data_IF_577068448425
#
_entry.id   IF_577068448425
#
_cell.length_a   1.000
_cell.length_b   1.000
_cell.length_c   1.000
_cell.angle_alpha   90.00
_cell.angle_beta   90.00
_cell.angle_gamma   90.00
#
_symmetry.space_group_name_H-M   'P 1'
#
loop_
_entity.id
_entity.type
_entity.pdbx_description
1 polymer ?
#
# COMPACT_ATOMS: atom_id res chain seq x y z
N UNK A 1 -26.30 42.35 -19.94
CA UNK A 1 -25.10 41.98 -20.35
C UNK A 1 -24.63 40.38 -20.10
N UNK A 2 -24.15 39.80 -21.00
CA UNK A 2 -24.20 38.01 -20.56
C UNK A 2 -22.71 38.08 -20.44
N UNK A 3 -22.29 37.57 -19.14
CA UNK A 3 -20.89 36.71 -19.24
C UNK A 3 -20.44 35.33 -19.77
N UNK A 4 -20.05 35.74 -20.88
CA UNK A 4 -19.72 34.30 -21.45
C UNK A 4 -18.48 33.84 -20.63
N UNK A 5 -18.84 32.96 -19.78
CA UNK A 5 -17.85 32.30 -19.07
C UNK A 5 -16.60 31.60 -20.31
N UNK A 6 -15.39 32.21 -19.61
CA UNK A 6 -14.31 31.55 -20.54
C UNK A 6 -14.87 29.68 -21.03
N UNK A 7 -14.39 29.07 -22.08
CA UNK A 7 -15.00 27.35 -21.78
C UNK A 7 -13.88 26.50 -20.74
N UNK A 8 -14.67 25.58 -19.91
CA UNK A 8 -13.42 24.73 -19.00
C UNK A 8 -12.36 24.41 -19.56
N UNK A 9 -11.47 24.10 -19.05
CA UNK A 9 -10.15 23.10 -19.82
C UNK A 9 -10.76 21.91 -19.42
N UNK A 10 -10.92 20.86 -20.64
CA UNK A 10 -11.70 19.65 -20.70
C UNK A 10 -10.25 18.58 -20.29
N UNK A 11 -9.98 18.01 -19.36
CA UNK A 11 -9.03 17.37 -18.40
C UNK A 11 -9.63 15.52 -18.69
N UNK A 12 -8.87 15.18 -19.04
CA UNK A 12 -8.80 13.15 -19.25
C UNK A 12 -8.13 13.03 -17.67
N UNK A 13 -8.27 12.64 -17.25
CA UNK A 13 -8.00 11.42 -15.75
C UNK A 13 -7.93 10.08 -15.97
N UNK A 14 -6.63 9.08 -16.66
CA UNK A 14 -6.50 7.91 -16.97
C UNK A 14 -6.02 6.74 -15.39
N UNK A 15 -7.03 6.21 -15.12
CA UNK A 15 -6.81 5.24 -14.03
C UNK A 15 -7.75 6.63 -12.17
N UNK A 16 -8.28 5.90 -11.84
CA UNK A 16 -9.02 6.09 -11.18
C UNK A 16 -8.62 5.49 -9.52
N UNK A 17 -7.48 5.19 -9.51
CA UNK A 17 -6.92 5.01 -8.19
C UNK A 17 -6.54 6.01 -7.48
N UNK A 18 -6.17 6.43 -5.64
CA UNK A 18 -6.25 7.38 -5.31
C UNK A 18 -5.29 8.96 -5.93
N UNK A 19 -4.24 8.44 -6.68
CA UNK A 19 -3.44 9.73 -7.52
C UNK A 19 -4.66 10.80 -8.15
N UNK A 20 -5.15 9.70 -9.43
CA UNK A 20 -6.39 10.18 -10.35
C UNK A 20 -6.97 10.86 -9.65
N UNK A 21 -7.88 10.13 -8.05
CA UNK A 21 -9.15 10.57 -7.29
C UNK A 21 -8.54 12.11 -6.63
N UNK A 22 -7.44 11.90 -6.29
CA UNK A 22 -7.11 13.64 -5.51
C UNK A 22 -7.32 14.85 -6.62
N UNK A 23 -6.44 14.10 -8.00
CA UNK A 23 -6.39 15.11 -8.93
C UNK A 23 -8.13 15.84 -9.52
N UNK A 24 -8.77 14.59 -9.32
CA UNK A 24 -10.18 15.21 -9.86
C UNK A 24 -10.68 15.94 -8.70
N UNK A 25 -10.47 15.44 -7.35
CA UNK A 25 -10.97 16.23 -6.13
C UNK A 25 -10.45 17.59 -6.37
N UNK A 26 -9.40 17.68 -6.81
CA UNK A 26 -8.60 19.23 -6.51
C UNK A 26 -9.25 19.83 -7.75
N UNK A 27 -9.50 19.50 -9.18
CA UNK A 27 -9.65 20.13 -10.16
C UNK A 27 -11.19 20.67 -10.37
N UNK A 28 -11.85 19.76 -10.16
CA UNK A 28 -13.41 19.57 -10.10
C UNK A 28 -14.14 20.57 -10.43
N UNK A 29 -13.97 21.63 -9.66
CA UNK A 29 -14.69 23.26 -9.90
C UNK A 29 -13.89 24.16 -11.19
N UNK A 30 -12.39 23.24 -11.19
CA UNK A 30 -11.87 24.18 -12.39
C UNK A 30 -11.60 23.48 -14.06
N UNK A 31 -12.17 22.48 -13.67
CA UNK A 31 -11.50 21.74 -15.14
C UNK A 31 -12.69 21.10 -15.19
N UNK A 32 -13.57 20.27 -16.43
CA UNK A 32 -14.64 19.37 -17.48
C UNK A 32 -13.79 18.44 -17.26
N UNK A 33 -13.92 17.60 -16.21
CA UNK A 33 -13.29 16.30 -15.83
C UNK A 33 -13.82 15.00 -16.11
N UNK A 34 -13.05 13.88 -17.47
CA UNK A 34 -13.16 12.60 -17.60
C UNK A 34 -12.38 12.04 -17.16
N UNK A 35 -12.96 11.05 -16.29
CA UNK A 35 -12.23 9.81 -15.71
C UNK A 35 -12.78 8.83 -16.42
N UNK A 36 -10.96 7.83 -17.05
CA UNK A 36 -11.22 6.92 -17.20
C UNK A 36 -10.94 5.77 -16.49
N UNK A 37 -11.26 4.48 -16.41
CA UNK A 37 -11.21 3.34 -15.94
C UNK A 37 -11.34 1.92 -16.23
N UNK A 38 -9.89 1.24 -16.61
CA UNK A 38 -10.25 0.10 -17.37
C UNK A 38 -10.99 -1.47 -16.62
N UNK A 39 -10.57 -1.32 -15.00
CA UNK A 39 -11.72 -2.27 -14.53
C UNK A 39 -12.81 -1.89 -14.34
N UNK A 40 -13.65 -2.65 -13.43
CA UNK A 40 -15.16 -2.78 -13.29
C UNK A 40 -15.46 -2.29 -12.08
N UNK A 41 -14.74 -1.10 -11.52
CA UNK A 41 -14.58 -0.52 -10.23
C UNK A 41 -13.90 0.31 -10.22
N UNK A 42 -14.06 2.20 -9.61
CA UNK A 42 -12.84 2.78 -9.18
C UNK A 42 -12.13 2.95 -8.00
N UNK A 43 -11.26 3.24 -7.91
CA UNK A 43 -10.57 3.16 -6.09
C UNK A 43 -8.79 2.55 -6.78
N UNK A 44 -8.74 1.50 -7.69
CA UNK A 44 -7.35 1.01 -8.27
C UNK A 44 -7.03 0.05 -6.60
N UNK A 45 -6.40 0.28 -5.98
CA UNK A 45 -5.84 -0.93 -4.74
C UNK A 45 -6.46 -0.21 -3.74
N UNK A 46 -7.69 1.10 -3.50
CA UNK A 46 -8.52 1.24 -2.71
C UNK A 46 -9.88 0.22 -2.95
N UNK A 47 -9.84 -0.67 -2.81
CA UNK A 47 -10.99 -1.62 -2.98
C UNK A 47 -11.66 -2.80 -2.38
N UNK A 48 -12.84 -2.46 -1.38
CA UNK A 48 -13.40 -2.77 -0.52
C UNK A 48 -14.58 -3.73 -1.11
N UNK A 49 -14.28 -5.34 -0.56
CA UNK A 49 -15.04 -6.44 -0.90
C UNK A 49 -16.47 -6.57 0.11
N UNK A 50 -17.93 -6.55 0.26
CA UNK A 50 -18.81 -7.05 0.75
C UNK A 50 -18.52 -8.59 1.21
N UNK A 51 -18.43 -8.95 2.32
CA UNK A 51 -18.26 -10.28 2.84
C UNK A 51 -19.72 -10.20 4.01
N UNK A 52 -21.04 -11.07 3.52
CA UNK A 52 -22.00 -11.32 4.54
C UNK A 52 -21.26 -12.79 5.39
N UNK A 53 -21.67 -12.98 6.71
CA UNK A 53 -20.93 -14.01 7.18
C UNK A 53 -22.45 -14.28 8.57
N UNK A 54 -22.43 -15.32 8.68
CA UNK A 54 -23.72 -16.01 9.95
C UNK A 54 -23.07 -15.20 11.45
N UNK A 55 -23.90 -14.58 11.56
CA UNK A 55 -23.89 -14.46 13.52
C UNK A 55 -25.19 -15.02 14.06
N UNK A 56 -25.01 -15.22 15.36
CA UNK A 56 -26.10 -15.39 16.46
C UNK A 56 -27.67 -14.12 16.16
N UNK A 57 -27.15 -12.81 16.07
CA UNK A 57 -28.20 -11.81 15.36
C UNK A 57 -28.65 -12.38 14.28
N UNK A 58 -28.03 -13.27 13.12
CA UNK A 58 -28.29 -13.07 11.72
C UNK A 58 -27.14 -12.84 11.15
N UNK A 59 -27.42 -12.37 9.66
CA UNK A 59 -26.40 -12.25 8.59
C UNK A 59 -25.85 -10.87 8.95
N UNK A 60 -24.72 -10.74 9.13
CA UNK A 60 -24.07 -9.18 8.84
C UNK A 60 -23.27 -9.27 7.67
N UNK A 61 -23.27 -8.29 7.48
CA UNK A 61 -22.12 -7.62 6.23
C UNK A 61 -21.29 -6.86 6.18
N UNK A 62 -19.81 -7.26 6.42
CA UNK A 62 -18.88 -6.06 6.65
C UNK A 62 -18.13 -5.95 4.88
N UNK A 63 -17.61 -4.71 5.28
CA UNK A 63 -16.77 -4.19 4.21
C UNK A 63 -15.29 -4.10 4.12
N UNK A 64 -14.88 -5.29 3.64
CA UNK A 64 -13.43 -5.56 3.68
C UNK A 64 -12.69 -4.66 2.90
N UNK A 65 -11.57 -4.11 3.40
CA UNK A 65 -10.37 -3.41 2.19
C UNK A 65 -9.31 -4.83 2.04
N UNK A 66 -9.13 -4.60 0.52
CA UNK A 66 -8.44 -5.77 0.23
C UNK A 66 -6.84 -4.76 -0.17
N UNK A 67 -6.64 -3.92 -0.12
CA UNK A 67 -5.85 -3.12 -0.33
C UNK A 67 -5.08 -2.15 0.32
N UNK A 68 -5.62 -1.30 0.03
CA UNK A 68 -5.72 0.23 1.46
C UNK A 68 -6.26 -0.40 2.38
N UNK A 69 -5.85 -0.56 3.58
CA UNK A 69 -6.31 -0.98 4.91
C UNK A 69 -6.10 0.41 5.83
N UNK A 70 -4.99 0.94 6.95
CA UNK A 70 -4.79 1.40 7.26
C UNK A 70 -4.16 2.68 7.34
N UNK A 71 -4.14 3.89 7.90
CA UNK A 71 -3.38 5.06 7.55
C UNK A 71 -2.93 5.55 9.32
N UNK A 72 -1.88 6.32 9.03
CA UNK A 72 -1.55 7.02 10.60
C UNK A 72 -1.26 8.55 10.40
N UNK A 73 -1.67 9.44 11.06
CA UNK A 73 -1.08 11.05 11.31
C UNK A 73 0.24 11.04 10.93
N UNK A 74 1.23 10.39 10.84
CA UNK A 74 2.49 10.84 11.09
C UNK A 74 2.96 10.86 9.28
N UNK A 75 2.43 10.07 8.78
CA UNK A 75 3.11 9.55 7.14
C UNK A 75 1.85 10.02 6.25
N UNK A 76 0.74 10.27 6.48
CA UNK A 76 -0.12 10.35 5.78
C UNK A 76 -1.18 12.34 5.91
N UNK A 77 -0.14 12.91 5.74
CA UNK A 77 -0.78 14.20 6.18
C UNK A 77 -1.70 14.60 5.59
N UNK A 78 -1.83 14.52 3.94
CA UNK A 78 -2.76 14.92 2.70
C UNK A 78 -3.79 14.11 3.17
N UNK A 79 -3.72 12.54 3.28
CA UNK A 79 -5.15 12.07 3.37
C UNK A 79 -5.53 12.08 4.77
N UNK A 80 -5.19 12.45 5.69
CA UNK A 80 -6.29 13.06 6.71
C UNK A 80 -6.69 14.49 6.24
N UNK A 81 -6.08 15.37 5.71
CA UNK A 81 -6.86 16.59 5.17
C UNK A 81 -7.81 16.46 4.14
N UNK A 82 -7.53 15.39 3.04
CA UNK A 82 -8.80 15.02 2.36
C UNK A 82 -9.54 14.08 2.76
N UNK A 83 -9.31 13.78 3.88
CA UNK A 83 -10.61 12.58 4.63
C UNK A 83 -11.79 13.89 5.45
N UNK A 84 -11.02 14.89 5.94
CA UNK A 84 -11.44 15.90 6.65
C UNK A 84 -12.31 16.67 5.53
N UNK A 85 -11.78 16.97 4.70
CA UNK A 85 -12.87 17.72 3.64
C UNK A 85 -13.98 16.72 3.06
N UNK A 86 -13.43 15.85 2.86
CA UNK A 86 -14.62 14.51 2.55
C UNK A 86 -15.61 14.26 3.55
N UNK A 87 -15.43 14.62 5.08
CA UNK A 87 -15.67 13.97 6.14
C UNK A 87 -15.88 12.59 5.91
N UNK A 88 -14.88 12.12 6.02
CA UNK A 88 -14.57 10.18 6.12
C UNK A 88 -14.34 10.14 7.60
N UNK A 89 -15.34 8.96 7.78
CA UNK A 89 -15.35 8.48 9.31
C UNK A 89 -14.15 7.60 9.00
N UNK A 90 -13.76 7.77 10.27
CA UNK A 90 -12.19 6.33 10.59
C UNK A 90 -12.11 6.43 12.16
N UNK A 91 -12.13 5.45 12.47
CA UNK A 91 -11.84 4.60 13.72
C UNK A 91 -9.98 4.31 14.04
N UNK A 92 -10.18 4.25 14.84
CA UNK A 92 -8.82 3.70 15.53
C UNK A 92 -8.75 2.03 15.39
N UNK A 93 -7.73 2.12 14.68
CA UNK A 93 -6.97 0.29 14.29
C UNK A 93 -5.67 -0.36 14.54
N UNK A 94 -5.83 -1.34 15.23
CA UNK A 94 -4.93 -1.99 16.00
C UNK A 94 -3.88 -2.47 14.26
N UNK A 95 -2.45 -1.93 14.21
CA UNK A 95 -1.31 -2.68 13.63
C UNK A 95 -0.93 -3.73 14.02
N UNK A 96 -1.31 -4.59 13.93
CA UNK A 96 -0.56 -6.16 15.12
C UNK A 96 0.14 -6.90 13.39
N UNK A 97 1.27 -7.18 13.95
CA UNK A 97 2.15 -8.59 13.58
C UNK A 97 1.69 -9.65 14.15
N UNK A 98 1.47 -11.11 13.62
CA UNK A 98 1.95 -12.22 13.99
C UNK A 98 2.60 -13.29 12.82
N UNK A 99 2.92 -14.30 13.32
CA UNK A 99 4.32 -14.80 12.65
C UNK A 99 3.76 -16.47 13.21
N UNK A 100 3.57 -17.24 12.17
CA UNK A 100 3.84 -18.59 12.08
C UNK A 100 4.44 -19.35 11.22
N UNK A 101 5.32 -20.14 11.67
CA UNK A 101 6.20 -20.73 10.52
C UNK A 101 6.53 -22.06 11.04
N UNK A 102 5.85 -22.97 10.09
CA UNK A 102 5.89 -24.09 9.86
C UNK A 102 7.76 -24.90 10.18
N UNK A 103 7.67 -25.91 10.63
CA UNK A 103 8.97 -26.52 10.85
C UNK A 103 10.20 -25.30 11.83
N UNK A 104 9.55 -24.83 12.29
CA UNK A 104 10.83 -23.81 12.76
C UNK A 104 11.54 -24.65 13.60
N UNK A 105 11.09 -25.22 14.98
CA UNK A 105 11.37 -25.72 16.20
C UNK A 105 11.31 -27.36 16.06
N UNK A 106 12.70 -28.03 15.24
CA UNK A 106 12.66 -29.26 14.94
C UNK A 106 11.27 -30.25 14.76
N UNK A 107 10.66 -29.50 13.86
CA UNK A 107 9.70 -29.77 12.62
C UNK A 107 8.25 -29.73 13.42
N UNK A 108 8.48 -28.76 14.59
CA UNK A 108 7.05 -28.40 15.31
C UNK A 108 6.94 -26.58 14.49
N UNK A 109 5.58 -26.20 14.29
CA UNK A 109 5.51 -24.80 14.55
C UNK A 109 5.72 -23.66 15.08
N UNK A 110 7.06 -22.49 15.02
CA UNK A 110 6.62 -21.50 15.90
C UNK A 110 5.51 -20.40 15.43
N UNK A 111 5.04 -20.37 16.94
CA UNK A 111 4.20 -19.35 16.61
C UNK A 111 3.87 -18.18 17.60
N UNK A 112 4.09 -16.17 17.15
CA UNK A 112 3.76 -15.39 18.19
C UNK A 112 3.78 -14.42 17.45
N UNK A 113 3.48 -13.63 18.56
CA UNK A 113 2.91 -11.68 17.92
C UNK A 113 3.86 -10.83 18.70
N UNK A 114 4.03 -9.38 18.18
CA UNK A 114 5.04 -8.78 18.54
C UNK A 114 3.98 -7.67 19.44
N UNK A 115 2.55 -7.59 19.37
CA UNK A 115 1.94 -6.84 20.28
C UNK A 115 2.41 -6.40 22.18
N UNK A 116 2.56 -7.41 22.50
CA UNK A 116 2.81 -7.64 24.06
C UNK A 116 3.15 -8.93 24.60
N UNK A 117 3.77 -9.11 25.61
CA UNK A 117 4.44 -10.15 26.37
C UNK A 117 3.69 -11.15 26.43
N UNK A 118 2.43 -11.33 26.23
CA UNK A 118 1.61 -12.73 26.75
C UNK A 118 1.70 -13.09 24.81
N UNK A 119 1.40 -12.02 23.95
CA UNK A 119 1.56 -12.40 22.88
C UNK A 119 3.03 -13.09 21.81
N UNK A 120 4.05 -12.19 22.60
CA UNK A 120 5.50 -12.58 22.27
C UNK A 120 5.86 -14.00 22.96
N UNK A 121 5.13 -14.42 23.82
CA UNK A 121 5.11 -15.88 24.32
C UNK A 121 3.73 -16.46 24.72
N UNK A 122 2.98 -16.33 23.40
CA UNK A 122 1.72 -17.16 23.39
C UNK A 122 2.17 -18.95 23.26
N UNK A 123 3.26 -19.02 22.89
CA UNK A 123 3.54 -20.37 22.81
C UNK A 123 5.01 -20.31 24.26
N UNK A 124 4.36 -20.81 25.32
CA UNK A 124 4.84 -20.95 26.18
C UNK A 124 6.52 -21.68 26.24
N UNK A 125 6.53 -22.44 25.46
CA UNK A 125 7.91 -23.33 25.35
C UNK A 125 9.00 -22.10 24.58
N UNK A 126 8.84 -21.01 23.84
CA UNK A 126 9.73 -19.98 23.63
C UNK A 126 10.28 -19.38 24.50
N UNK A 127 9.91 -19.48 26.25
CA UNK A 127 10.45 -19.11 27.61
C UNK A 127 11.79 -19.57 27.51
N UNK A 128 11.98 -21.12 27.25
CA UNK A 128 13.05 -21.78 27.19
C UNK A 128 13.47 -22.14 26.08
N UNK A 129 13.67 -21.23 24.89
CA UNK A 129 13.98 -21.62 23.82
C UNK A 129 15.03 -20.20 23.67
N UNK A 130 16.54 -20.93 23.64
CA UNK A 130 17.67 -19.70 23.39
C UNK A 130 17.72 -19.16 22.19
N UNK A 131 17.07 -19.47 20.87
CA UNK A 131 17.48 -19.57 19.33
C UNK A 131 16.13 -18.33 19.78
N UNK A 132 14.90 -18.41 20.46
CA UNK A 132 13.91 -17.81 20.24
C UNK A 132 14.41 -16.19 21.23
N UNK A 133 15.06 -16.40 22.04
CA UNK A 133 15.96 -14.99 23.27
C UNK A 133 16.97 -14.59 21.80
N UNK A 134 17.92 -15.23 21.42
CA UNK A 134 18.65 -14.76 20.19
C UNK A 134 17.88 -13.67 19.38
N UNK A 135 16.77 -14.52 18.86
CA UNK A 135 16.08 -13.43 17.78
C UNK A 135 15.55 -12.30 18.28
N UNK A 136 14.92 -12.29 19.32
CA UNK A 136 14.50 -11.01 20.20
C UNK A 136 15.48 -9.60 20.87
N UNK A 137 16.98 -10.25 21.27
CA UNK A 137 17.96 -9.83 21.11
C UNK A 137 18.08 -9.00 19.85
N UNK A 138 18.16 -9.39 18.54
CA UNK A 138 18.81 -9.11 17.54
C UNK A 138 17.49 -7.93 17.14
N UNK A 139 16.19 -8.52 17.52
CA UNK A 139 15.11 -7.38 17.13
C UNK A 139 15.15 -6.17 17.69
N UNK A 140 15.75 -5.81 18.95
CA UNK A 140 16.04 -4.80 19.61
C UNK A 140 17.36 -3.96 19.47
N UNK A 141 18.36 -4.72 18.51
CA UNK A 141 19.80 -4.69 18.01
C UNK A 141 19.49 -3.77 16.69
N UNK A 142 18.74 -4.24 15.73
CA UNK A 142 18.20 -4.13 14.63
C UNK A 142 17.37 -2.69 14.92
N UNK A 143 16.65 -3.22 15.79
CA UNK A 143 16.27 -1.45 15.67
C UNK A 143 16.72 -0.53 16.47
N UNK A 144 17.73 -0.27 17.38
CA UNK A 144 18.44 0.33 17.38
C UNK A 144 19.36 1.14 16.77
N UNK A 145 19.88 -0.21 16.22
CA UNK A 145 21.10 0.80 14.54
C UNK A 145 20.35 1.02 13.61
N UNK A 146 19.43 0.86 13.25
CA UNK A 146 18.67 1.25 12.21
C UNK A 146 17.84 2.61 12.36
N UNK A 147 17.06 2.71 13.80
CA UNK A 147 16.73 4.24 14.39
C UNK A 147 18.19 5.19 14.33
N UNK A 148 19.45 4.37 14.93
CA UNK A 148 20.82 5.27 14.62
C UNK A 148 21.02 6.28 13.53
N UNK A 149 21.03 5.46 12.17
CA UNK A 149 21.27 5.25 10.88
C UNK A 149 20.47 6.05 10.29
N UNK A 150 18.86 6.41 10.57
CA UNK A 150 18.08 6.84 10.29
C UNK A 150 18.02 8.78 11.08
N UNK A 151 18.27 8.62 11.94
CA UNK A 151 18.32 9.93 12.78
C UNK A 151 19.99 10.66 12.20
N UNK A 152 20.72 9.86 11.78
CA UNK A 152 22.00 10.14 11.40
C UNK A 152 21.78 11.19 9.95
N UNK A 153 21.07 10.34 9.03
CA UNK A 153 21.04 10.59 7.58
C UNK A 153 21.78 9.84 6.90
N UNK A 154 22.24 8.97 7.72
CA UNK A 154 23.41 7.84 7.04
C UNK A 154 22.96 6.92 6.08
N UNK A 155 21.46 6.14 5.80
CA UNK A 155 20.75 5.64 5.26
C UNK A 155 20.67 5.53 3.81
N UNK A 156 20.99 6.81 3.30
CA UNK A 156 21.83 7.26 1.83
C UNK A 156 22.94 6.97 1.67
N UNK A 157 24.30 6.17 2.36
CA UNK A 157 25.10 5.81 2.46
C UNK A 157 24.97 3.82 1.99
N UNK A 158 23.90 3.31 2.53
CA UNK A 158 23.68 2.17 2.31
C UNK A 158 23.00 1.78 1.29
N UNK A 159 23.62 1.48 -0.19
CA UNK A 159 22.90 0.95 -1.58
C UNK A 159 22.90 -0.35 -1.58
N UNK A 160 23.48 -0.91 -0.40
CA UNK A 160 24.02 -3.10 -0.69
C UNK A 160 22.87 -3.30 -0.36
N UNK A 161 22.69 -4.10 -0.61
CA UNK A 161 21.52 -5.56 -0.52
C UNK A 161 21.62 -5.35 0.88
N UNK A 162 20.35 -5.89 1.35
CA UNK A 162 20.02 -6.15 2.74
C UNK A 162 20.57 -6.98 3.19
N UNK A 163 20.55 -8.49 2.27
CA UNK A 163 21.14 -9.76 2.74
C UNK A 163 22.94 -9.33 3.13
N UNK A 164 23.46 -8.43 2.43
CA UNK A 164 24.70 -8.14 2.72
C UNK A 164 24.68 -7.28 4.10
N UNK A 165 23.86 -6.59 4.32
CA UNK A 165 23.73 -5.88 5.64
C UNK A 165 23.33 -6.42 6.81
N UNK A 166 22.35 -7.66 6.47
CA UNK A 166 22.38 -8.20 7.80
C UNK A 166 23.45 -9.61 7.84
N UNK A 167 24.23 -9.96 7.05
CA UNK A 167 25.50 -10.90 7.36
C UNK A 167 26.37 -9.98 7.69
N UNK A 168 27.05 -8.59 7.39
CA UNK A 168 28.37 -8.00 7.74
C UNK A 168 28.04 -7.08 9.68
N UNK A 169 26.58 -7.04 9.68
CA UNK A 169 26.13 -6.72 11.44
C UNK A 169 25.94 -8.28 12.31
N UNK A 170 26.06 -9.29 11.67
CA UNK A 170 26.20 -10.70 12.04
C UNK A 170 24.33 -10.78 12.68
N UNK A 171 23.70 -10.45 12.10
CA UNK A 171 21.66 -10.77 12.49
C UNK A 171 21.90 -12.35 12.67
N UNK A 172 20.75 -12.73 13.16
CA UNK A 172 21.15 -14.53 13.11
C UNK A 172 20.09 -15.15 12.11
N UNK A 173 19.86 -16.05 12.11
CA UNK A 173 19.16 -17.03 11.30
C UNK A 173 17.76 -17.00 11.51
N UNK A 174 17.41 -16.97 12.84
CA UNK A 174 16.03 -16.55 13.92
C UNK A 174 15.73 -15.48 13.60
N UNK A 175 16.58 -14.65 13.93
CA UNK A 175 15.80 -12.93 13.38
C UNK A 175 15.51 -13.15 11.97
N UNK A 176 16.60 -13.46 11.22
CA UNK A 176 16.09 -13.19 9.44
C UNK A 176 14.63 -14.37 9.16
N UNK A 177 14.42 -15.01 9.60
CA UNK A 177 13.26 -15.88 8.90
C UNK A 177 12.10 -16.34 10.38
N UNK A 178 12.43 -15.75 11.63
CA UNK A 178 11.38 -15.83 11.85
C UNK A 178 10.72 -14.54 12.69
N UNK A 179 11.22 -13.29 11.93
CA UNK A 179 10.94 -11.96 12.31
C UNK A 179 11.25 -10.98 11.05
N UNK A 180 12.62 -10.81 10.48
CA UNK A 180 12.15 -9.69 9.76
C UNK A 180 11.93 -10.26 8.50
N UNK A 181 11.93 -11.04 7.58
CA UNK A 181 11.53 -11.57 6.62
C UNK A 181 10.28 -11.76 6.48
N UNK A 182 9.52 -12.70 7.40
CA UNK A 182 7.86 -12.10 7.71
C UNK A 182 7.48 -11.02 7.67
N UNK A 183 7.67 -10.56 8.66
CA UNK A 183 7.53 -8.75 8.38
C UNK A 183 7.56 -8.13 7.22
N UNK A 184 8.83 -8.32 6.70
CA UNK A 184 8.81 -7.18 5.26
C UNK A 184 7.66 -8.31 4.20
N UNK A 185 7.52 -9.41 4.63
CA UNK A 185 6.45 -10.34 3.44
C UNK A 185 5.50 -9.38 3.71
N UNK A 186 4.92 -8.92 4.50
CA UNK A 186 3.61 -8.55 5.07
C UNK A 186 3.50 -7.07 4.74
N UNK A 187 4.28 -5.91 4.21
CA UNK A 187 4.30 -4.82 4.30
C UNK A 187 4.35 -4.76 2.61
N UNK A 188 5.09 -5.38 1.82
CA UNK A 188 5.52 -5.08 0.46
C UNK A 188 5.37 -6.57 -0.27
N UNK A 189 4.61 -7.39 0.47
CA UNK A 189 4.06 -8.42 -0.61
C UNK A 189 4.64 -8.88 -1.63
N UNK A 190 6.00 -9.73 -1.29
CA UNK A 190 7.07 -9.63 -2.30
C UNK A 190 7.60 -10.90 -1.69
N UNK A 191 7.96 -11.77 -2.77
CA UNK A 191 8.99 -12.74 -2.12
C UNK A 191 10.23 -12.98 -1.43
N UNK A 192 10.63 -13.74 -0.53
CA UNK A 192 11.92 -13.39 0.50
C UNK A 192 13.04 -13.04 0.26
N UNK A 193 13.71 -13.64 -1.23
CA UNK A 193 14.30 -13.69 -1.84
C UNK A 193 14.64 -12.63 -2.61
N UNK A 194 13.88 -12.10 -3.06
CA UNK A 194 13.56 -10.91 -3.93
C UNK A 194 13.95 -9.66 -2.90
N UNK A 195 13.35 -9.71 -1.73
CA UNK A 195 13.41 -9.06 -0.52
C UNK A 195 14.86 -8.57 0.47
N UNK A 196 15.57 -10.19 -0.06
CA UNK A 196 17.08 -9.62 0.15
C UNK A 196 17.71 -8.86 -0.55
N UNK A 197 17.34 -7.95 -1.78
CA UNK A 197 17.92 -7.88 -2.78
C UNK A 197 18.00 -6.23 -2.33
N UNK A 198 16.78 -6.02 -1.77
CA UNK A 198 16.46 -4.52 -1.83
C UNK A 198 17.86 -3.76 -1.05
N UNK A 199 17.54 -2.39 -1.26
CA UNK A 199 18.70 -1.54 -0.88
C UNK A 199 18.48 -1.11 0.89
N UNK A 200 18.76 -1.74 1.46
CA UNK A 200 18.73 -1.16 3.08
C UNK A 200 18.50 0.30 3.58
N UNK A 201 18.98 1.12 2.25
CA UNK A 201 18.23 2.56 2.58
C UNK A 201 16.72 2.67 2.68
N UNK A 202 15.99 1.79 2.09
CA UNK A 202 14.70 2.27 1.70
C UNK A 202 14.29 1.35 2.36
N UNK A 203 14.22 0.39 2.96
CA UNK A 203 13.84 -0.76 4.36
C UNK A 203 14.02 0.20 5.73
N UNK A 204 15.83 1.03 5.79
CA UNK A 204 15.09 1.73 6.95
C UNK A 204 14.62 2.84 7.20
N UNK A 205 14.30 3.60 5.86
CA UNK A 205 13.73 4.59 5.80
C UNK A 205 12.17 4.12 5.88
N UNK A 206 11.61 3.69 5.31
CA UNK A 206 10.64 3.15 5.67
C UNK A 206 9.88 2.87 7.02
N UNK A 207 10.81 1.85 7.42
CA UNK A 207 10.44 1.60 8.70
C UNK A 207 10.39 2.47 10.17
N UNK A 208 11.56 3.50 9.65
CA UNK A 208 12.01 4.65 10.36
C UNK A 208 10.40 5.50 10.48
N UNK A 209 9.73 5.73 9.12
CA UNK A 209 8.80 6.77 8.86
C UNK A 209 7.52 6.40 9.52
N UNK A 210 7.50 4.99 9.22
CA UNK A 210 6.06 3.95 9.84
C UNK A 210 6.08 3.82 11.05
N UNK A 211 6.86 4.16 12.44
CA UNK A 211 7.47 3.50 13.58
C UNK A 211 7.44 2.38 13.79
N UNK A 212 7.69 1.03 12.43
CA UNK A 212 8.01 -0.32 13.05
C UNK A 212 9.30 -0.55 13.19
N UNK A 213 10.15 0.15 13.58
CA UNK A 213 11.47 -0.23 14.47
C UNK A 213 11.10 0.22 15.87
N UNK A 214 10.11 0.77 16.36
CA UNK A 214 9.45 1.50 17.31
C UNK A 214 9.61 0.23 18.57
N UNK A 215 9.74 0.21 19.95
CA UNK A 215 8.73 -0.61 21.00
C UNK A 215 7.84 0.09 21.76
N UNK A 216 8.63 1.17 21.44
CA UNK A 216 7.24 3.05 22.54
C UNK A 216 7.37 3.63 21.84
N UNK A 217 6.05 4.63 21.65
CA UNK A 217 5.62 5.44 20.91
C UNK A 217 5.13 5.73 19.55
N UNK A 218 4.95 3.81 19.35
CA UNK A 218 4.33 4.12 17.83
C UNK A 218 3.05 4.52 17.54
N UNK A 219 3.03 5.44 16.24
CA UNK A 219 1.93 5.77 15.94
C UNK A 219 0.71 5.45 16.16
N UNK A 220 -1.02 5.89 16.52
CA UNK A 220 -1.93 4.97 16.53
C UNK A 220 -2.37 4.93 14.82
N UNK A 221 -3.09 4.41 14.45
CA UNK A 221 -3.27 3.75 13.43
C UNK A 221 -5.16 3.62 13.30
N UNK A 222 -5.55 4.09 12.32
CA UNK A 222 -6.91 4.22 12.09
C UNK A 222 -6.95 3.36 10.33
N UNK A 223 -7.89 2.97 10.28
CA UNK A 223 -9.17 2.40 9.13
C UNK A 223 -10.33 3.55 8.52
N UNK A 224 -10.89 3.13 7.80
CA UNK A 224 -12.03 3.77 7.49
C UNK A 224 -13.49 3.30 7.71
N UNK A 225 -14.11 3.52 8.70
CA UNK A 225 -15.51 2.88 8.66
C UNK A 225 -16.37 2.51 7.65
N UNK A 226 -16.50 1.21 7.38
CA UNK A 226 -17.23 1.11 6.60
C UNK A 226 -16.63 0.26 4.92
N UNK A 227 -15.08 0.67 5.39
CA UNK A 227 -14.71 0.55 4.28
C UNK A 227 -13.49 2.01 3.31
N UNK A 228 -12.87 1.92 2.94
CA UNK A 228 -11.89 2.66 2.02
C UNK A 228 -12.74 2.81 0.71
N UNK A 229 -13.86 2.55 0.19
CA UNK A 229 -14.56 2.83 -0.92
C UNK A 229 -15.43 4.05 -0.42
N UNK A 230 -15.75 4.02 0.65
CA UNK A 230 -16.63 5.32 0.84
C UNK A 230 -16.17 6.89 0.38
N UNK A 231 -14.54 7.22 0.69
CA UNK A 231 -13.88 8.35 0.52
C UNK A 231 -13.79 8.09 -1.33
N UNK A 232 -13.76 6.72 -1.94
CA UNK A 232 -13.67 7.22 -3.22
C UNK A 232 -15.21 7.68 -3.82
N UNK A 233 -15.94 7.21 -3.33
CA UNK A 233 -17.51 7.46 -3.77
C UNK A 233 -17.70 8.79 -3.32
N UNK A 234 -17.44 9.53 -2.04
CA UNK A 234 -17.60 10.77 -2.00
C UNK A 234 -16.49 11.80 -3.17
N UNK A 235 -15.67 11.53 -3.72
CA UNK A 235 -14.68 12.28 -4.48
C UNK A 235 -15.51 12.41 -5.96
N UNK A 236 -16.12 11.05 -6.27
CA UNK A 236 -16.65 10.70 -7.73
C UNK A 236 -17.97 11.21 -7.58
N UNK A 237 -18.89 11.39 -6.65
CA UNK A 237 -19.68 12.41 -6.22
C UNK A 237 -19.94 13.80 -6.40
N UNK A 238 -18.38 14.22 -7.11
CA UNK A 238 -18.33 15.40 -7.62
C UNK A 238 -17.64 15.92 -8.51
N UNK A 239 -17.61 14.49 -9.68
CA UNK A 239 -17.16 14.41 -10.96
C UNK A 239 -18.60 13.55 -11.89
N UNK A 240 -18.90 14.73 -12.93
CA UNK A 240 -20.01 14.19 -13.67
C UNK A 240 -19.59 13.11 -14.94
N UNK A 241 -18.28 13.12 -15.21
CA UNK A 241 -17.83 12.25 -16.57
C UNK A 241 -17.48 11.19 -15.95
N UNK A 242 -17.60 9.97 -15.72
CA UNK A 242 -16.46 8.67 -15.36
C UNK A 242 -17.22 7.26 -15.79
N UNK A 243 -15.89 6.58 -16.15
CA UNK A 243 -16.25 5.45 -17.05
C UNK A 243 -15.60 4.32 -16.30
N UNK A 244 -16.11 3.26 -16.33
CA UNK A 244 -15.86 1.67 -16.07
C UNK A 244 -15.71 1.49 -17.72
N UNK A 245 -14.92 -0.09 -17.34
CA UNK A 245 -15.23 -0.43 -18.66
C UNK A 245 -14.04 0.01 -19.47
N UNK A 246 -13.39 0.95 -19.34
CA UNK A 246 -13.18 2.55 -20.57
C UNK A 246 -11.67 2.07 -20.54
N UNK A 247 -10.88 0.89 -20.94
CA UNK A 247 -9.35 1.04 -21.34
C UNK A 247 -9.26 2.03 -21.69
N UNK A 248 -7.86 2.87 -21.44
CA UNK A 248 -7.33 3.57 -22.69
C UNK A 248 -6.31 3.00 -22.83
N UNK A 249 -6.24 3.31 -24.50
CA UNK A 249 -4.94 2.15 -25.43
C UNK A 249 -3.94 3.43 -26.10
N UNK A 250 -4.25 4.40 -26.38
CA UNK A 250 -3.59 4.82 -26.93
C UNK A 250 -3.71 6.25 -26.25
N UNK A 251 -2.85 7.12 -26.11
CA UNK A 251 -2.95 8.42 -25.49
C UNK A 251 -2.16 9.51 -26.94
N UNK A 252 -2.63 10.14 -27.76
CA UNK A 252 -1.79 11.12 -28.73
C UNK A 252 -1.48 12.65 -28.80
N UNK A 253 -0.76 13.12 -28.51
CA UNK A 253 -0.64 14.42 -28.40
C UNK A 253 0.32 15.17 -29.34
N UNK A 254 -0.62 16.44 -29.93
CA UNK A 254 -0.40 17.32 -30.73
C UNK A 254 -0.37 18.64 -30.20
N UNK A 255 -0.28 19.78 -31.45
CA UNK A 255 -0.53 21.29 -31.04
C UNK A 255 -1.78 21.65 -30.61
N UNK A 256 -2.60 20.54 -30.83
CA UNK A 256 -4.08 20.98 -30.50
C UNK A 256 -4.72 20.38 -29.05
N UNK A 257 -3.49 19.86 -28.25
CA UNK A 257 -3.95 18.82 -27.13
C UNK A 257 -3.86 17.72 -27.26
N UNK A 258 -4.45 16.86 -26.41
CA UNK A 258 -4.21 15.64 -26.61
C UNK A 258 -5.00 14.41 -26.89
N UNK A 259 -5.77 13.26 -27.60
CA UNK A 259 -6.55 13.02 -28.60
C UNK A 259 -6.52 11.23 -27.29
N UNK A 260 -7.20 11.22 -26.47
CA UNK A 260 -7.61 9.70 -26.36
C UNK A 260 -8.36 8.66 -26.96
N UNK A 261 -7.83 7.59 -26.84
CA UNK A 261 -8.29 5.70 -27.81
C UNK A 261 -8.61 5.09 -26.65
N UNK A 262 -9.90 4.59 -26.35
CA UNK A 262 -10.28 3.74 -26.35
C UNK A 262 -11.05 2.92 -27.14
N UNK A 263 -11.39 1.70 -26.76
CA UNK A 263 -11.86 0.40 -27.55
C UNK A 263 -13.04 1.44 -28.37
N UNK A 264 -13.09 1.04 -29.54
CA UNK A 264 -13.97 1.87 -30.52
C UNK A 264 -14.79 3.23 -30.69
N UNK A 265 -13.69 4.12 -29.76
CA UNK A 265 -14.05 5.47 -29.46
C UNK A 265 -12.48 6.86 -29.70
N UNK A 266 -12.46 7.72 -30.10
CA UNK A 266 -11.57 8.76 -29.83
C UNK A 266 -11.82 9.77 -29.13
N UNK A 267 -11.21 10.59 -28.15
CA UNK A 267 -12.03 11.51 -27.62
C UNK A 267 -11.27 12.93 -27.51
N UNK A 268 -10.80 13.77 -27.79
CA UNK A 268 -10.07 15.13 -27.99
C UNK A 268 -9.89 15.98 -26.56
N UNK A 269 -9.14 16.13 -26.01
CA UNK A 269 -8.99 17.26 -24.12
C UNK A 269 -8.04 18.16 -24.34
N UNK A 270 -7.98 19.12 -23.52
CA UNK A 270 -6.94 20.06 -23.93
C UNK A 270 -5.59 19.59 -22.99
N UNK A 271 -5.71 18.45 -21.72
CA UNK A 271 -4.89 17.60 -21.06
C UNK A 271 -5.25 16.52 -21.00
N UNK A 272 -3.89 16.03 -20.51
CA UNK A 272 -4.53 14.49 -19.65
C UNK A 272 -3.25 14.54 -18.35
N UNK A 273 -3.69 13.44 -17.39
CA UNK A 273 -3.23 13.37 -15.96
C UNK A 273 -2.85 11.78 -16.21
N UNK A 274 -2.43 10.71 -16.42
CA UNK A 274 -1.98 9.22 -16.66
C UNK A 274 -2.06 8.69 -14.77
N UNK A 275 -2.52 8.36 -14.39
CA UNK A 275 -2.62 7.89 -12.96
C UNK A 275 -2.39 6.38 -12.94
N UNK A 276 -1.95 5.75 -13.69
CA UNK A 276 -1.66 4.59 -13.67
C UNK A 276 -0.42 3.84 -13.76
N UNK A 277 0.25 2.47 -13.29
CA UNK A 277 1.51 2.68 -13.57
C UNK A 277 2.49 2.85 -14.38
N UNK A 278 3.48 2.86 -14.28
CA UNK A 278 4.32 3.70 -15.11
C UNK A 278 4.47 2.42 -16.80
N UNK A 279 4.86 1.63 -16.43
CA UNK A 279 4.70 0.32 -17.24
C UNK A 279 3.35 0.48 -18.25
N UNK A 280 2.72 0.81 -17.60
CA UNK A 280 1.16 0.90 -18.47
C UNK A 280 0.79 2.21 -19.21
N UNK A 281 1.66 3.14 -18.08
CA UNK A 281 1.69 4.70 -18.69
C UNK A 281 2.45 5.14 -20.26
N UNK A 282 3.13 3.86 -19.91
CA UNK A 282 4.75 3.91 -21.19
C UNK A 282 3.78 3.42 -22.64
N UNK A 283 3.33 2.20 -22.06
CA UNK A 283 2.38 1.51 -23.00
C UNK A 283 1.38 2.31 -23.94
N UNK A 284 0.69 3.18 -23.03
CA UNK A 284 -0.31 3.98 -24.04
C UNK A 284 0.56 5.08 -24.55
N UNK A 285 1.55 5.66 -24.50
CA UNK A 285 1.76 6.73 -24.92
C UNK A 285 2.44 6.48 -26.34
N UNK A 286 1.69 6.85 -27.29
CA UNK A 286 2.21 7.09 -28.64
C UNK A 286 3.57 7.24 -29.28
N UNK A 287 4.11 8.68 -28.97
CA UNK A 287 5.35 8.96 -29.13
C UNK A 287 6.01 8.95 -27.58
N UNK A 288 6.70 7.95 -26.88
CA UNK A 288 7.18 8.48 -25.93
C UNK A 288 8.80 8.89 -26.19
N UNK A 289 8.93 10.81 -25.60
CA UNK A 289 10.40 10.85 -25.94
C UNK A 289 11.33 10.29 -24.87
N UNK A 290 12.58 10.24 -24.81
CA UNK A 290 13.87 9.56 -24.35
C UNK A 290 14.04 9.78 -22.82
N UNK A 291 13.47 10.68 -22.49
CA UNK A 291 13.16 10.99 -20.30
C UNK A 291 12.00 10.03 -19.84
N UNK A 292 10.84 10.08 -20.92
CA UNK A 292 9.68 8.92 -20.51
C UNK A 292 9.85 7.77 -20.50
N UNK A 293 10.48 7.49 -21.78
CA UNK A 293 11.04 5.75 -22.26
C UNK A 293 12.07 5.40 -20.40
N UNK A 294 13.04 6.19 -20.32
CA UNK A 294 14.31 5.84 -18.96
C UNK A 294 13.53 6.34 -17.91
N UNK A 295 12.83 7.42 -17.26
CA UNK A 295 12.11 6.86 -16.63
C UNK A 295 10.97 6.21 -15.89
N UNK A 296 9.98 5.96 -16.98
CA UNK A 296 9.01 5.14 -16.73
C UNK A 296 9.11 3.82 -16.65
N UNK A 297 10.15 3.60 -17.80
CA UNK A 297 10.48 2.35 -17.84
C UNK A 297 11.64 1.68 -16.87
N UNK A 298 12.23 2.62 -15.49
CA UNK A 298 13.32 2.34 -15.03
C UNK A 298 12.19 1.21 -13.61
N UNK A 299 10.97 1.68 -13.41
CA UNK A 299 10.10 1.39 -12.39
C UNK A 299 9.90 -0.19 -12.67
N UNK A 300 9.79 -1.66 -12.15
CA UNK A 300 9.45 -2.50 -12.62
C UNK A 300 8.63 -3.20 -11.55
N UNK A 301 7.45 -3.81 -12.26
CA UNK A 301 5.99 -4.23 -11.25
C UNK A 301 6.02 -5.59 -11.52
N UNK A 302 6.03 -6.37 -10.28
CA UNK A 302 5.42 -8.05 -10.50
C UNK A 302 3.83 -8.54 -10.61
N UNK A 303 3.25 -9.33 -11.01
CA UNK A 303 1.96 -9.52 -10.30
C UNK A 303 2.18 -10.27 -8.79
N UNK A 304 0.82 -9.66 -8.50
CA UNK A 304 0.68 -10.23 -6.88
C UNK A 304 -0.73 -10.51 -7.14
N UNK A 305 -0.71 -11.92 -6.65
CA UNK A 305 -1.96 -12.28 -6.30
C UNK A 305 -2.91 -12.28 -4.72
N UNK A 306 -3.68 -11.40 -4.64
CA UNK A 306 -4.22 -11.85 -3.31
C UNK A 306 -5.42 -12.62 -3.29
N UNK A 307 -5.78 -12.96 -2.01
CA UNK A 307 -7.04 -13.84 -1.93
C UNK A 307 -7.53 -13.89 -0.66
N UNK A 308 -8.88 -13.02 -0.78
CA UNK A 308 -10.03 -12.96 0.53
C UNK A 308 -10.45 -14.18 0.73
N UNK A 309 -10.20 -14.54 2.12
CA UNK A 309 -10.38 -16.05 2.42
C UNK A 309 -11.47 -16.15 4.13
N UNK A 310 -12.05 -16.97 4.05
CA UNK A 310 -12.18 -17.27 6.10
C UNK A 310 -11.85 -18.71 6.22
N UNK A 311 -10.75 -19.19 5.54
CA UNK A 311 -9.89 -20.56 5.89
C UNK A 311 -9.35 -20.03 7.49
N UNK A 312 -9.35 -20.13 8.58
CA UNK A 312 -8.77 -19.63 9.83
C UNK A 312 -7.51 -20.84 10.41
N UNK A 313 -7.17 -22.14 9.04
CA UNK A 313 -6.15 -22.74 9.17
C UNK A 313 -4.60 -22.06 9.36
N UNK A 314 -4.43 -20.92 8.31
CA UNK A 314 -3.83 -20.03 7.98
C UNK A 314 -3.47 -19.34 9.25
N UNK A 315 -3.78 -19.10 10.38
CA UNK A 315 -3.59 -18.21 11.36
C UNK A 315 -3.08 -18.83 12.39
N UNK A 316 -2.45 -18.37 13.28
CA UNK A 316 -1.94 -19.01 14.38
C UNK A 316 -2.86 -19.84 15.12
N UNK A 317 -2.31 -21.33 15.70
CA UNK A 317 -3.32 -21.77 16.49
C UNK A 317 -3.58 -21.26 17.79
N UNK A 318 -2.72 -20.50 18.47
CA UNK A 318 -2.67 -19.63 19.70
C UNK A 318 -3.59 -18.66 19.87
N UNK A 319 -4.60 -18.26 19.46
CA UNK A 319 -5.75 -16.88 19.76
C UNK A 319 -4.57 -15.83 20.42
N UNK A 320 -3.48 -16.17 21.58
CA UNK A 320 -2.91 -15.36 21.70
C UNK A 320 -1.71 -14.49 20.69
N UNK A 321 -1.98 -15.16 19.63
CA UNK A 321 -0.99 -14.63 18.43
C UNK A 321 -1.28 -13.74 17.56
N UNK A 322 -2.88 -14.11 17.83
CA UNK A 322 -3.90 -13.36 16.44
C UNK A 322 -3.34 -11.99 16.38
#
# INVERSE_FOLDING_TARGET
>A
MSVTSKPRMKLAIVGSGISGLAVAHTLKDHADITVFEAGDYFGGHTHTVDVTLPTPQGLVTHGVDTGFLVFNERTYPNLINLFAELKVETAPSDMSFSVKVPGALNGKTLEWSGTDLNSVFAQRGNLVNPRFWRMLADVMRFNALCTRIAKEQREKELQQPLSDFLRTHQFSEPFRDWYFLPMLGCIWSCPTDQMLQFPVATMIRFCHNHGLIQVTNRPQWFSVVGGARNYVEKILAGVHDKRLNTPVRLIERDAQGVRIVTDGHAERFDQVVIATHTDQALGMLREPNTYERSLLGAIRYQDNRAVLHTDTSVLPTRRAAW
#
